data_IF_467428647075
#
_entry.id   IF_467428647075
#
_cell.length_a   1.000
_cell.length_b   1.000
_cell.length_c   1.000
_cell.angle_alpha   90.00
_cell.angle_beta   90.00
_cell.angle_gamma   90.00
#
_symmetry.space_group_name_H-M   'P 1'
#
loop_
_entity.id
_entity.type
_entity.pdbx_description
1 polymer ?
#
# COMPACT_ATOMS: atom_id res chain seq x y z
N UNK A 1 40.65 -4.79 41.83
CA UNK A 1 41.11 -4.44 40.14
C UNK A 1 40.18 -5.44 39.18
N UNK A 2 40.29 -6.97 39.52
CA UNK A 2 40.02 -7.90 38.64
C UNK A 2 37.85 -7.43 38.30
N UNK A 3 37.31 -7.61 39.50
CA UNK A 3 36.27 -6.70 39.38
C UNK A 3 35.42 -5.75 38.35
N UNK A 4 36.38 -5.02 38.26
CA UNK A 4 36.22 -3.95 37.31
C UNK A 4 36.45 -3.48 36.12
N UNK A 5 37.67 -5.26 36.08
CA UNK A 5 37.53 -5.50 34.36
C UNK A 5 36.48 -6.01 33.66
N UNK A 6 35.73 -7.18 34.53
CA UNK A 6 34.68 -7.79 34.18
C UNK A 6 33.97 -7.06 33.98
N UNK A 7 33.57 -5.83 34.58
CA UNK A 7 32.42 -5.31 34.65
C UNK A 7 32.01 -4.57 33.33
N UNK A 8 33.74 -3.76 33.40
CA UNK A 8 33.84 -3.12 32.02
C UNK A 8 33.46 -4.00 30.54
N UNK A 9 34.29 -5.51 30.94
CA UNK A 9 34.09 -6.18 29.55
C UNK A 9 32.24 -6.16 29.36
N UNK A 10 31.52 -7.19 30.33
CA UNK A 10 30.03 -7.24 30.83
C UNK A 10 29.60 -5.77 30.06
N UNK A 11 29.91 -4.68 30.13
CA UNK A 11 29.08 -3.45 29.89
C UNK A 11 29.46 -3.17 28.41
N UNK A 12 30.48 -3.78 27.97
CA UNK A 12 31.39 -3.32 26.24
C UNK A 12 30.48 -4.30 25.58
N UNK A 13 29.88 -5.31 26.29
CA UNK A 13 29.65 -6.73 25.43
C UNK A 13 28.19 -6.51 25.38
N UNK A 14 27.20 -5.54 26.35
CA UNK A 14 25.96 -5.15 26.23
C UNK A 14 25.63 -4.03 25.11
N UNK A 15 26.53 -3.27 25.03
CA UNK A 15 26.76 -2.45 24.05
C UNK A 15 27.21 -2.79 22.76
N UNK A 16 27.95 -3.81 22.50
CA UNK A 16 27.86 -4.20 21.06
C UNK A 16 26.48 -5.11 20.73
N UNK A 17 25.56 -5.26 21.76
CA UNK A 17 25.02 -6.68 21.46
C UNK A 17 23.60 -5.47 21.16
N UNK A 18 23.43 -4.32 20.79
CA UNK A 18 22.71 -3.44 20.54
C UNK A 18 21.85 -3.40 19.58
N UNK A 19 21.22 -3.87 18.80
CA UNK A 19 20.77 -4.67 17.39
C UNK A 19 20.92 -3.12 16.49
N UNK A 20 21.92 -2.61 15.46
CA UNK A 20 21.76 -2.12 14.64
C UNK A 20 20.67 -2.12 13.96
N UNK A 21 20.27 -1.34 14.38
CA UNK A 21 18.46 -0.38 14.09
C UNK A 21 18.23 -1.60 12.41
N UNK A 22 17.52 -2.38 12.19
CA UNK A 22 17.13 -3.01 11.26
C UNK A 22 16.33 -2.06 9.89
N UNK A 23 17.33 -2.11 8.68
CA UNK A 23 17.66 -0.97 8.03
C UNK A 23 16.15 -1.30 7.46
N UNK A 24 14.99 0.15 7.81
CA UNK A 24 13.65 0.05 6.99
C UNK A 24 13.25 -0.45 6.05
N UNK A 25 12.99 -1.56 5.35
CA UNK A 25 12.73 -1.98 3.66
C UNK A 25 11.15 -1.79 3.89
N UNK A 26 10.58 -0.37 3.21
CA UNK A 26 9.27 -0.39 2.84
C UNK A 26 8.99 -1.44 2.43
N UNK A 27 7.58 -2.20 3.07
CA UNK A 27 7.17 -3.39 1.97
C UNK A 27 5.86 -2.49 1.19
N UNK A 28 5.80 -2.61 -0.36
CA UNK A 28 4.79 -2.12 -1.42
C UNK A 28 3.94 -3.52 -1.36
N UNK A 29 2.81 -3.12 -1.41
CA UNK A 29 1.75 -4.27 -2.15
C UNK A 29 0.93 -2.86 -2.71
N UNK A 30 0.39 -4.32 -4.11
CA UNK A 30 -0.19 -3.94 -5.36
C UNK A 30 -1.26 -4.87 -5.14
N UNK A 31 -2.69 -4.36 -5.27
CA UNK A 31 -3.91 -4.65 -4.86
C UNK A 31 -4.54 -4.03 -4.96
N UNK A 32 -6.26 -4.86 -5.57
CA UNK A 32 -7.63 -4.09 -5.95
C UNK A 32 -7.94 -3.59 -4.77
N UNK A 33 -8.41 -2.25 -5.24
CA UNK A 33 -9.40 -1.52 -3.87
C UNK A 33 -10.91 -1.80 -3.80
N UNK A 34 -11.56 -2.94 -2.76
CA UNK A 34 -12.61 -3.47 -2.83
C UNK A 34 -13.66 -2.54 -2.20
N UNK A 35 -13.23 -2.08 -0.79
CA UNK A 35 -14.02 -1.11 -0.23
C UNK A 35 -13.23 -0.34 0.82
N UNK A 36 -13.99 1.09 1.02
CA UNK A 36 -12.98 2.16 1.31
C UNK A 36 -13.82 2.14 2.95
N UNK A 37 -12.89 2.42 4.33
CA UNK A 37 -13.53 3.47 5.37
C UNK A 37 -13.32 3.80 5.87
N UNK A 38 -13.65 5.56 5.22
CA UNK A 38 -13.04 7.10 5.35
C UNK A 38 -12.64 6.96 6.78
N UNK A 39 -13.48 7.00 7.45
CA UNK A 39 -13.95 7.31 9.07
C UNK A 39 -12.59 6.86 9.65
N UNK A 40 -12.74 5.05 9.32
CA UNK A 40 -11.72 4.59 10.30
C UNK A 40 -10.19 4.31 9.75
N UNK A 41 -9.69 5.07 8.72
CA UNK A 41 -8.65 5.24 7.94
C UNK A 41 -8.35 3.92 7.65
N UNK A 42 -9.47 3.18 6.99
CA UNK A 42 -9.20 1.56 6.31
C UNK A 42 -9.86 1.30 4.77
N UNK A 43 -8.58 0.45 4.41
CA UNK A 43 -8.94 0.02 2.97
C UNK A 43 -9.05 -1.43 2.90
N UNK A 44 -9.98 -1.93 2.29
CA UNK A 44 -9.99 -3.28 2.06
C UNK A 44 -9.58 -3.72 0.66
N UNK A 45 -8.55 -4.51 0.37
CA UNK A 45 -8.20 -4.89 -0.99
C UNK A 45 -7.75 -6.43 -0.94
N UNK A 46 -7.83 -6.86 -2.87
CA UNK A 46 -7.30 -7.51 -3.14
C UNK A 46 -5.91 -7.68 -3.40
N UNK A 47 -5.28 -8.72 -3.04
CA UNK A 47 -3.77 -8.88 -3.37
C UNK A 47 -3.64 -9.84 -4.16
N UNK A 48 -1.39 -10.01 -4.74
CA UNK A 48 -1.43 -11.89 -4.59
C UNK A 48 -1.75 -12.04 -3.51
N UNK A 49 -1.17 -11.61 -1.82
CA UNK A 49 -1.18 -12.70 -1.26
C UNK A 49 -2.72 -12.83 -0.48
N UNK A 50 -3.85 -12.84 -1.09
CA UNK A 50 -5.09 -12.48 -0.54
C UNK A 50 -5.44 -11.23 0.22
N UNK A 51 -6.60 -11.40 0.60
CA UNK A 51 -7.82 -10.75 1.09
C UNK A 51 -6.88 -9.62 2.05
N UNK A 52 -6.62 -8.31 2.13
CA UNK A 52 -6.14 -7.67 2.88
C UNK A 52 -6.92 -5.93 3.69
N UNK A 53 -6.94 -5.73 5.06
CA UNK A 53 -7.24 -4.81 5.03
C UNK A 53 -5.70 -4.10 5.98
N UNK A 54 -5.80 -2.73 5.22
CA UNK A 54 -4.91 -1.75 5.04
C UNK A 54 -5.38 -0.68 6.08
N UNK A 55 -4.70 -0.17 7.43
CA UNK A 55 -4.98 1.17 8.06
C UNK A 55 -3.70 1.94 7.12
N UNK A 56 -5.06 3.15 7.23
CA UNK A 56 -4.22 4.56 6.76
C UNK A 56 -3.28 4.81 7.73
N UNK A 57 -2.12 5.54 7.59
CA UNK A 57 -1.18 6.56 8.94
C UNK A 57 -1.86 7.91 8.69
N UNK A 58 -1.96 8.21 9.69
CA UNK A 58 -2.33 9.68 9.52
C UNK A 58 -1.43 10.74 9.73
N UNK A 59 -0.68 11.78 9.01
CA UNK A 59 -1.29 11.81 7.68
C UNK A 59 -0.88 10.43 6.35
N UNK A 60 -1.70 10.58 5.65
CA UNK A 60 -1.42 9.17 4.62
C UNK A 60 -1.39 9.95 3.21
N UNK A 61 0.06 9.85 2.56
CA UNK A 61 -0.11 10.60 1.22
C UNK A 61 -0.62 9.78 -0.35
N UNK A 62 -2.07 10.49 -0.80
CA UNK A 62 -2.92 9.53 -1.82
C UNK A 62 -2.23 10.56 -3.02
N UNK A 63 -2.00 9.65 -4.39
CA UNK A 63 -1.45 10.67 -5.68
C UNK A 63 -2.32 9.49 -6.59
N UNK A 64 -2.56 10.23 -7.47
CA UNK A 64 -3.33 9.98 -9.12
C UNK A 64 -2.43 10.76 -10.03
N UNK A 65 -1.70 9.76 -10.66
CA UNK A 65 -0.58 10.06 -12.00
C UNK A 65 0.32 11.16 -10.82
N UNK A 66 0.32 12.68 -11.37
CA UNK A 66 0.75 13.66 -10.66
C UNK A 66 0.18 14.62 -9.69
N UNK A 67 -1.41 14.06 -8.85
CA UNK A 67 -1.81 15.03 -8.29
C UNK A 67 -1.93 14.02 -7.16
N UNK A 68 -1.63 14.81 -5.98
CA UNK A 68 -2.56 14.50 -4.48
C UNK A 68 -3.53 14.56 -4.37
N UNK A 69 -4.64 13.24 -4.04
CA UNK A 69 -5.93 13.10 -3.90
C UNK A 69 -6.43 12.93 -2.58
N UNK A 70 -7.46 13.22 -2.64
CA UNK A 70 -8.14 12.50 -0.74
C UNK A 70 -8.48 11.83 -0.57
N UNK A 71 -8.91 11.08 0.64
CA UNK A 71 -9.55 9.28 0.60
C UNK A 71 -10.51 8.85 -0.19
N UNK A 72 -11.42 10.31 -0.35
CA UNK A 72 -12.55 9.95 -1.06
C UNK A 72 -12.01 9.42 -2.64
N UNK A 73 -11.12 9.57 -3.57
CA UNK A 73 -10.44 9.26 -4.35
C UNK A 73 -10.31 7.65 -4.28
N UNK A 74 -10.80 6.92 -3.24
CA UNK A 74 -10.41 5.54 -3.20
C UNK A 74 -11.96 5.54 -3.31
N UNK A 75 -11.63 4.26 -4.37
CA UNK A 75 -13.18 3.39 -4.25
C UNK A 75 -13.09 2.58 -5.24
N UNK A 76 -14.02 1.68 -5.26
CA UNK A 76 -14.22 0.33 -6.44
C UNK A 76 -14.99 1.59 -7.35
N UNK A 77 -14.67 1.00 -8.61
CA UNK A 77 -15.34 1.56 -9.63
C UNK A 77 -16.69 0.86 -9.96
N UNK A 78 -16.99 -0.24 -10.17
CA UNK A 78 -17.97 -0.73 -9.98
C UNK A 78 -17.93 -2.21 -9.47
N UNK A 79 -19.25 -3.47 -9.37
CA UNK A 79 -18.79 -4.93 -8.54
C UNK A 79 -17.76 -5.13 -10.07
N UNK A 80 -16.72 -6.02 -10.16
CA UNK A 80 -16.01 -6.58 -10.59
C UNK A 80 -15.18 -5.49 -11.35
N UNK A 81 -15.18 -4.44 -11.11
CA UNK A 81 -14.23 -3.39 -11.88
C UNK A 81 -13.53 -2.70 -10.19
N UNK A 82 -12.53 -2.99 -9.98
CA UNK A 82 -11.63 -2.39 -9.05
C UNK A 82 -10.76 -1.17 -9.36
N UNK A 83 -10.73 -0.35 -8.80
CA UNK A 83 -9.33 0.46 -8.86
C UNK A 83 -8.44 0.06 -8.41
N UNK A 84 -7.13 0.20 -9.07
CA UNK A 84 -5.88 -0.55 -9.06
C UNK A 84 -4.58 0.64 -7.91
N UNK A 85 -3.80 -0.09 -6.90
CA UNK A 85 -3.36 0.86 -6.08
C UNK A 85 -1.85 0.08 -5.53
N UNK A 86 -0.88 0.94 -5.20
CA UNK A 86 0.24 0.08 -4.85
C UNK A 86 -0.30 1.12 -3.34
N UNK A 87 0.17 0.50 -2.24
CA UNK A 87 0.04 0.75 -1.12
C UNK A 87 1.76 0.73 -0.53
N UNK A 88 1.97 1.80 -0.04
CA UNK A 88 4.02 1.94 0.78
C UNK A 88 3.21 1.98 1.95
N UNK A 89 3.90 0.81 2.78
CA UNK A 89 3.60 0.70 4.32
C UNK A 89 5.17 0.73 5.14
N UNK A 90 4.82 1.59 6.23
CA UNK A 90 5.71 1.97 7.23
C UNK A 90 6.16 0.83 8.11
N UNK A 91 6.78 0.95 8.99
CA UNK A 91 7.29 -0.34 10.08
C UNK A 91 6.10 -0.83 10.65
N UNK A 92 5.15 -0.06 11.30
CA UNK A 92 3.93 -0.54 11.91
C UNK A 92 2.73 -1.40 11.07
N UNK A 93 3.20 -1.36 9.29
CA UNK A 93 2.43 -1.76 8.57
C UNK A 93 0.95 -1.11 8.32
N UNK A 94 1.42 0.25 8.42
CA UNK A 94 0.16 1.43 7.97
C UNK A 94 0.50 1.58 6.84
N UNK A 95 -0.66 1.67 5.59
CA UNK A 95 -0.25 2.53 3.94
C UNK A 95 0.20 4.28 4.44
N UNK A 96 1.45 4.50 4.62
CA UNK A 96 2.19 6.51 4.47
C UNK A 96 1.72 6.81 3.14
N UNK A 97 1.63 5.93 1.78
CA UNK A 97 1.59 6.45 0.84
C UNK A 97 0.71 5.54 0.01
N UNK A 98 -0.39 6.34 -0.84
CA UNK A 98 -0.61 4.95 -2.14
C UNK A 98 -0.90 6.21 -3.06
N UNK A 99 -0.44 5.17 -4.26
CA UNK A 99 -0.84 5.36 -5.83
C UNK A 99 -1.62 4.62 -6.40
N UNK A 100 -2.87 5.83 -6.70
CA UNK A 100 -3.91 5.26 -7.11
C UNK A 100 -3.89 4.99 -8.92
N UNK A 101 -4.67 4.74 -9.20
CA UNK A 101 -5.00 4.28 -10.79
C UNK A 101 -6.33 4.15 -11.41
N UNK A 102 -7.23 4.88 -12.16
CA UNK A 102 -7.91 3.27 -12.91
C UNK A 102 -7.87 4.79 -14.36
N UNK A 103 -8.28 3.74 -15.26
CA UNK A 103 -8.51 3.85 -17.04
C UNK A 103 -9.50 3.45 -17.20
N UNK A 104 -10.45 3.86 -17.60
CA UNK A 104 -12.21 3.31 -18.77
C UNK A 104 -12.02 3.89 -19.91
N UNK A 105 -12.03 3.01 -21.00
CA UNK A 105 -12.27 3.80 -22.05
C UNK A 105 -12.68 3.00 -23.28
N UNK A 106 -13.59 3.63 -24.05
CA UNK A 106 -13.92 2.72 -25.19
C UNK A 106 -13.21 2.48 -26.44
N UNK A 107 -13.16 0.89 -26.43
CA UNK A 107 -12.30 0.94 -27.92
C UNK A 107 -13.11 -0.23 -28.59
N UNK A 108 -13.40 -0.08 -29.90
CA UNK A 108 -13.77 -1.07 -30.93
C UNK A 108 -15.00 -2.40 -30.28
N UNK A 109 -15.89 -0.79 -29.84
CA UNK A 109 -17.02 -1.49 -29.28
C UNK A 109 -17.04 -2.21 -27.75
N UNK A 110 -15.88 -2.12 -26.96
CA UNK A 110 -15.86 -2.73 -25.76
C UNK A 110 -15.44 -1.62 -24.65
N UNK A 111 -16.03 -1.61 -23.51
CA UNK A 111 -15.52 -1.46 -22.76
C UNK A 111 -14.34 -1.96 -21.83
N UNK A 112 -13.08 -1.11 -21.47
CA UNK A 112 -11.67 -1.14 -21.47
C UNK A 112 -11.45 -0.88 -20.03
N UNK A 113 -10.81 -1.68 -19.05
CA UNK A 113 -10.53 -1.04 -18.28
C UNK A 113 -8.78 -1.37 -18.14
N UNK A 114 -7.98 -0.64 -17.53
CA UNK A 114 -6.39 -0.72 -17.40
C UNK A 114 -6.52 -0.66 -16.17
N UNK A 115 -4.74 -1.58 -15.47
CA UNK A 115 -4.17 -1.46 -14.32
C UNK A 115 -3.36 -0.31 -14.21
N UNK A 116 -2.86 0.22 -12.77
CA UNK A 116 -1.77 1.37 -13.08
C UNK A 116 -0.62 1.15 -13.94
N UNK A 117 -0.38 0.41 -14.57
CA UNK A 117 0.82 0.22 -15.59
C UNK A 117 0.73 0.12 -16.91
N UNK A 118 -0.55 0.47 -17.35
CA UNK A 118 -1.31 0.54 -18.28
C UNK A 118 -1.92 -0.55 -19.18
N UNK A 119 -1.39 -1.70 -18.53
CA UNK A 119 -2.49 -3.01 -19.45
C UNK A 119 -3.55 -3.31 -18.69
N UNK A 120 -4.20 -4.04 -20.26
CA UNK A 120 -5.78 -4.64 -20.44
C UNK A 120 -5.65 -4.71 -18.77
N UNK A 121 -6.39 -4.95 -18.04
CA UNK A 121 -7.08 -5.33 -16.83
C UNK A 121 -8.29 -6.36 -17.38
N UNK A 122 -9.49 -5.51 -17.35
CA UNK A 122 -10.55 -5.95 -18.33
C UNK A 122 -10.82 -5.58 -18.98
N UNK A 123 -12.26 -6.60 -19.84
CA UNK A 123 -12.87 -5.50 -21.22
C UNK A 123 -14.18 -6.34 -20.90
N UNK A 124 -15.30 -5.49 -21.71
CA UNK A 124 -16.47 -5.68 -21.44
C UNK A 124 -17.14 -5.47 -22.99
N UNK A 125 -18.39 -6.13 -23.58
CA UNK A 125 -18.75 -5.80 -24.86
C UNK A 125 -19.44 -4.78 -24.45
N UNK A 126 -19.73 -2.94 -25.19
CA UNK A 126 -20.82 -2.07 -24.84
C UNK A 126 -22.21 -3.01 -25.60
N UNK A 127 -22.98 -3.37 -24.96
CA UNK A 127 -24.48 -3.90 -24.60
C UNK A 127 -25.27 -2.53 -25.66
N UNK A 128 -25.43 -2.56 -26.92
CA UNK A 128 -26.47 -1.72 -27.57
C UNK A 128 -27.78 -1.73 -27.64
#
# INVERSE_FOLDING_TARGET
>A
MLFYRAALLSLVIFLLAAPLGAAYQPQVIHGDILEVHQEEGKVRIASSAGMLILELASPCRIVRGRQEVSVAALRPIQQGWYQDGLFVLNSAGQAVEIIVSYAVREEDGFLVLYDIFGNIKMREPLER
#
